data_IF_430287435038
#
_entry.id   IF_430287435038
#
_cell.length_a   1.000
_cell.length_b   1.000
_cell.length_c   1.000
_cell.angle_alpha   90.00
_cell.angle_beta   90.00
_cell.angle_gamma   90.00
#
_symmetry.space_group_name_H-M   'P 1'
#
loop_
_entity.id
_entity.type
_entity.pdbx_description
1 polymer ?
#
# COMPACT_ATOMS: atom_id res chain seq x y z
N UNK A 1 9.14 10.13 12.84
CA UNK A 1 7.61 10.47 13.24
C UNK A 1 7.24 8.70 13.32
N UNK A 2 6.80 8.15 12.59
CA UNK A 2 6.16 6.89 12.43
C UNK A 2 6.47 5.73 13.55
N UNK A 3 7.68 5.89 14.53
CA UNK A 3 8.32 4.93 15.14
C UNK A 3 7.34 5.55 16.41
N UNK A 4 7.05 6.73 16.85
CA UNK A 4 6.93 7.21 17.76
C UNK A 4 5.26 7.56 18.21
N UNK A 5 4.34 7.94 16.73
CA UNK A 5 3.44 8.18 16.75
C UNK A 5 2.20 6.97 17.00
N UNK A 6 2.55 5.74 17.00
CA UNK A 6 1.83 4.96 17.78
C UNK A 6 1.54 4.57 18.98
N UNK A 7 2.09 4.82 19.98
CA UNK A 7 1.71 5.13 21.16
C UNK A 7 1.13 6.57 21.60
N UNK A 8 0.63 7.85 20.76
CA UNK A 8 -0.22 8.84 21.25
C UNK A 8 -1.13 8.82 20.07
N UNK A 9 -1.39 8.06 19.15
CA UNK A 9 -2.64 8.09 18.31
C UNK A 9 -2.34 8.76 17.31
N UNK A 10 -1.22 8.92 16.64
CA UNK A 10 -0.99 9.22 15.49
C UNK A 10 -1.03 8.26 14.52
N UNK A 11 -2.01 7.92 13.39
CA UNK A 11 -1.55 7.21 12.08
C UNK A 11 -1.43 7.69 10.66
N UNK A 12 -0.69 7.12 10.30
CA UNK A 12 0.03 7.61 8.83
C UNK A 12 -0.35 6.52 7.81
N UNK A 13 -1.09 7.33 6.71
CA UNK A 13 -1.37 6.68 5.34
C UNK A 13 -0.45 7.44 4.32
N UNK A 14 0.17 7.14 4.09
CA UNK A 14 1.09 7.05 2.61
C UNK A 14 0.99 6.39 1.35
N UNK A 15 0.57 6.75 0.75
CA UNK A 15 0.69 6.12 -1.16
C UNK A 15 1.51 6.94 -1.93
N UNK A 16 1.79 6.07 -3.07
CA UNK A 16 2.74 6.54 -4.61
C UNK A 16 2.43 5.67 -5.79
N UNK A 17 2.42 6.49 -6.43
CA UNK A 17 2.00 5.76 -8.12
C UNK A 17 3.38 5.31 -8.71
N UNK A 18 4.79 5.61 -7.88
CA UNK A 18 6.07 5.74 -8.18
C UNK A 18 7.04 4.76 -7.04
N UNK A 19 6.67 3.37 -6.97
CA UNK A 19 7.21 2.60 -6.51
C UNK A 19 8.81 2.35 -6.53
N UNK A 20 9.92 3.44 -6.30
CA UNK A 20 11.14 3.38 -6.26
C UNK A 20 12.24 3.07 -4.94
N UNK A 21 13.01 2.38 -4.67
CA UNK A 21 13.95 2.64 -3.65
C UNK A 21 14.47 3.85 -3.15
N UNK A 22 14.47 5.13 -3.87
CA UNK A 22 14.30 5.89 -3.35
C UNK A 22 13.28 6.89 -2.99
N UNK A 23 12.10 6.45 -3.25
CA UNK A 23 10.98 6.88 -1.87
C UNK A 23 10.39 6.08 -1.50
N UNK A 24 10.51 4.55 -1.46
CA UNK A 24 10.02 3.78 -0.58
C UNK A 24 11.33 3.22 -0.02
N UNK A 25 12.12 3.78 1.02
CA UNK A 25 13.49 3.66 1.33
C UNK A 25 13.45 2.79 2.57
N UNK A 26 14.59 1.70 3.07
CA UNK A 26 14.55 0.98 4.18
C UNK A 26 13.85 1.65 5.19
N UNK A 27 14.13 3.05 5.82
CA UNK A 27 13.64 3.62 6.60
C UNK A 27 12.05 3.89 6.69
N UNK A 28 11.53 3.70 5.48
CA UNK A 28 9.72 4.29 5.79
C UNK A 28 9.63 2.44 5.97
N UNK A 29 10.33 1.33 4.61
CA UNK A 29 9.76 0.05 5.05
C UNK A 29 9.84 -0.71 6.82
N UNK A 30 11.11 -0.11 6.80
CA UNK A 30 11.25 -0.64 8.49
C UNK A 30 10.46 0.35 9.42
N UNK A 31 9.24 1.35 9.15
CA UNK A 31 8.21 2.07 10.05
C UNK A 31 7.14 1.43 9.71
N UNK A 32 6.86 1.23 8.63
CA UNK A 32 5.54 0.88 7.79
C UNK A 32 5.23 -0.46 7.89
N UNK A 33 5.03 -1.50 8.67
CA UNK A 33 4.89 -3.02 8.36
C UNK A 33 3.23 -3.36 7.66
N UNK A 34 2.50 -2.29 7.64
CA UNK A 34 1.42 -2.71 7.33
C UNK A 34 1.63 -1.94 5.64
N UNK A 35 1.77 -2.72 4.39
CA UNK A 35 1.68 -2.53 3.03
C UNK A 35 0.29 -2.69 1.99
N UNK A 36 0.20 -2.16 1.47
CA UNK A 36 -0.36 -2.71 -0.05
C UNK A 36 0.30 -2.24 -1.25
N UNK A 37 -0.58 -2.94 -2.22
CA UNK A 37 0.24 -3.30 -3.28
C UNK A 37 -0.89 -3.45 -4.30
N UNK A 38 -1.52 -2.04 -5.51
CA UNK A 38 -2.16 -2.30 -5.99
C UNK A 38 -1.21 -3.01 -7.49
N UNK A 39 -1.66 -3.79 -8.46
CA UNK A 39 -1.04 -3.66 -9.75
C UNK A 39 -0.02 -2.95 -10.29
N UNK A 40 1.48 -3.50 -10.40
CA UNK A 40 2.35 -2.68 -10.81
C UNK A 40 3.11 -3.13 -11.88
N UNK A 41 3.88 -2.19 -12.24
CA UNK A 41 4.21 -2.86 -14.06
C UNK A 41 5.30 -3.80 -13.67
N UNK A 42 5.87 -3.56 -12.91
CA UNK A 42 7.15 -5.21 -12.70
C UNK A 42 6.86 -5.91 -11.72
N UNK A 43 8.08 -7.09 -11.07
CA UNK A 43 8.34 -7.71 -10.51
C UNK A 43 9.06 -7.40 -9.28
N UNK A 44 10.08 -6.10 -9.77
CA UNK A 44 11.18 -5.10 -8.65
C UNK A 44 9.84 -4.46 -8.03
N UNK A 45 9.45 -3.73 -8.87
CA UNK A 45 8.25 -2.87 -8.07
C UNK A 45 7.61 -3.35 -6.99
N UNK A 46 6.90 -4.45 -7.37
CA UNK A 46 6.55 -5.46 -6.66
C UNK A 46 7.15 -5.55 -5.15
N UNK A 47 8.89 -6.11 -5.84
CA UNK A 47 9.85 -6.27 -4.20
C UNK A 47 9.73 -4.79 -3.77
N UNK A 48 9.84 -3.73 -4.13
CA UNK A 48 10.35 -2.60 -3.97
C UNK A 48 8.79 -2.11 -2.62
N UNK A 49 8.06 -2.58 -2.90
CA UNK A 49 6.82 -2.17 -1.94
C UNK A 49 6.78 -3.44 -0.74
N UNK A 50 6.80 -4.66 -1.22
CA UNK A 50 6.23 -5.81 -0.26
C UNK A 50 7.51 -6.76 0.17
N UNK A 51 8.42 -6.30 -0.24
CA UNK A 51 9.71 -7.41 -0.24
C UNK A 51 9.63 -8.59 -1.30
N UNK A 52 8.36 -8.63 -1.42
CA UNK A 52 8.25 -9.96 -2.31
C UNK A 52 7.37 -9.50 -4.06
N UNK A 53 7.40 -10.35 -4.63
CA UNK A 53 6.99 -10.27 -5.93
C UNK A 53 5.41 -10.75 -5.99
N UNK A 54 4.68 -10.50 -6.73
CA UNK A 54 3.27 -11.18 -7.11
C UNK A 54 2.33 -9.70 -8.01
N UNK A 55 2.56 -8.69 -7.41
CA UNK A 55 2.23 -7.22 -7.84
C UNK A 55 1.75 -6.88 -8.68
N UNK A 56 2.75 -7.48 -9.71
CA UNK A 56 2.53 -7.64 -11.10
C UNK A 56 2.04 -8.46 -11.70
N UNK A 57 1.50 -9.34 -11.27
CA UNK A 57 0.50 -9.87 -11.36
C UNK A 57 -1.26 -10.38 -11.41
N UNK A 58 -1.35 -8.89 -10.55
CA UNK A 58 -2.69 -8.59 -10.31
C UNK A 58 -3.26 -8.21 -11.35
N UNK A 59 -4.70 -8.10 -11.73
CA UNK A 59 -5.62 -7.66 -12.86
C UNK A 59 -6.05 -6.07 -12.54
N UNK A 60 -5.33 -5.43 -11.85
CA UNK A 60 -5.74 -4.07 -11.91
C UNK A 60 -7.52 -3.73 -11.16
N UNK A 61 -8.03 -2.73 -11.48
CA UNK A 61 -9.52 -2.48 -10.74
C UNK A 61 -9.86 -2.57 -9.38
N UNK A 62 -8.59 -2.49 -8.72
CA UNK A 62 -9.06 -2.55 -6.40
C UNK A 62 -8.50 -3.86 -6.62
N UNK A 63 -8.25 -4.78 -6.93
CA UNK A 63 -7.26 -6.06 -7.09
C UNK A 63 -5.63 -5.72 -6.19
N UNK A 64 -5.49 -6.15 -5.06
CA UNK A 64 -4.26 -6.04 -4.17
C UNK A 64 -3.87 -6.55 -3.32
N UNK A 65 -2.84 -7.16 -3.44
CA UNK A 65 -1.45 -7.79 -2.54
C UNK A 65 -1.57 -6.40 -1.21
N UNK A 66 -1.84 -7.66 0.36
CA UNK A 66 -2.17 -6.59 1.70
C UNK A 66 -1.05 -7.89 2.37
N UNK A 67 0.01 -6.89 3.00
CA UNK A 67 1.04 -7.47 4.09
C UNK A 67 1.16 -6.65 5.43
N UNK A 68 0.99 -7.51 6.42
CA UNK A 68 1.44 -6.66 7.96
C UNK A 68 2.87 -6.96 8.60
N UNK A 69 3.28 -8.28 7.97
CA UNK A 69 4.49 -8.54 8.32
C UNK A 69 4.34 -10.52 8.82
N UNK A 70 3.37 -10.16 9.02
CA UNK A 70 2.55 -12.33 9.37
C UNK A 70 2.59 -12.93 8.20
N UNK A 71 2.28 -12.62 6.86
CA UNK A 71 1.96 -12.79 5.52
C UNK A 71 1.15 -11.99 4.40
N UNK A 72 1.27 -13.06 3.47
CA UNK A 72 0.23 -11.84 2.05
C UNK A 72 -1.06 -12.66 2.14
N UNK A 73 -1.53 -11.83 1.87
CA UNK A 73 -3.21 -11.70 1.53
C UNK A 73 -3.84 -11.04 0.36
N UNK A 74 -3.97 -11.59 -0.38
CA UNK A 74 -5.10 -10.98 -1.64
C UNK A 74 -6.01 -10.43 -1.42
N UNK A 75 -7.05 -9.46 -1.82
CA UNK A 75 -7.75 -8.74 -1.52
C UNK A 75 -8.63 -8.29 -2.99
N UNK A 76 -9.71 -8.22 -3.23
CA UNK A 76 -10.59 -7.02 -4.15
C UNK A 76 -11.16 -6.02 -2.97
N UNK A 77 -10.59 -4.75 -3.55
CA UNK A 77 -10.80 -3.73 -3.01
C UNK A 77 -12.10 -3.64 -3.67
N UNK A 78 -13.04 -2.84 -2.38
CA UNK A 78 -14.70 -1.88 -3.11
C UNK A 78 -14.50 -1.10 -3.88
N UNK A 79 -15.17 -0.49 -4.81
CA UNK A 79 -15.11 0.29 -6.11
C UNK A 79 -16.14 1.58 -5.22
N UNK A 80 -15.87 2.37 -5.27
CA UNK A 80 -16.28 3.67 -4.83
C UNK A 80 -15.80 4.92 -6.03
N UNK A 81 -17.52 5.40 -6.57
CA UNK A 81 -17.66 6.40 -7.27
C UNK A 81 -16.81 7.84 -7.05
N UNK A 82 -16.45 8.57 -7.99
CA UNK A 82 -16.53 10.08 -7.08
C UNK A 82 -17.80 10.04 -6.57
N UNK A 83 -18.80 10.05 -7.14
CA UNK A 83 -19.90 10.80 -7.01
C UNK A 83 -20.65 10.14 -5.72
N UNK A 84 -20.45 9.35 -5.31
CA UNK A 84 -20.52 8.48 -4.07
C UNK A 84 -19.62 9.35 -3.28
N UNK A 85 -18.22 9.42 -3.34
CA UNK A 85 -17.39 10.43 -1.86
C UNK A 85 -17.78 12.04 -2.28
N UNK A 86 -18.58 12.66 -3.07
CA UNK A 86 -18.99 14.19 -3.08
C UNK A 86 -20.31 14.06 -2.01
N UNK A 87 -21.21 12.49 -2.65
CA UNK A 87 -22.76 13.06 -1.87
C UNK A 87 -22.37 12.66 -0.01
N UNK A 88 -21.15 12.42 0.36
CA UNK A 88 -20.95 12.13 1.74
C UNK A 88 -20.21 13.25 2.25
N UNK A 89 -19.49 14.71 1.53
CA UNK A 89 -18.79 15.10 2.45
C UNK A 89 -19.68 16.39 1.77
N UNK A 90 -20.64 16.27 1.05
CA UNK A 90 -21.99 17.77 0.94
C UNK A 90 -23.00 17.37 1.90
#
# INVERSE_FOLDING_TARGET
>A
LAQLARAIGIHLVVATQRPSVNVITGTIKANFPARIAYQVASKVDSRTILDVGGADQLVGAGDMLFTNGAGMTRLQNAFVSTEEVERINS
#
